data_IF_519988437587
#
_entry.id   IF_519988437587
#
_cell.length_a   1.000
_cell.length_b   1.000
_cell.length_c   1.000
_cell.angle_alpha   90.00
_cell.angle_beta   90.00
_cell.angle_gamma   90.00
#
_symmetry.space_group_name_H-M   'P 1'
#
loop_
_entity.id
_entity.type
_entity.pdbx_description
1 polymer ?
#
# COMPACT_ATOMS: atom_id res chain seq x y z
N UNK A 1 -3.46 -29.90 24.87
CA UNK A 1 -3.13 -28.35 24.21
C UNK A 1 -3.22 -28.40 22.56
N UNK A 2 -4.64 -27.92 22.22
CA UNK A 2 -4.83 -27.69 20.97
C UNK A 2 -3.56 -27.17 20.19
N UNK A 3 -2.92 -27.94 19.06
CA UNK A 3 -2.04 -27.35 18.44
C UNK A 3 -2.24 -25.93 17.98
N UNK A 4 -1.30 -24.82 17.99
CA UNK A 4 -1.73 -22.94 18.06
C UNK A 4 -1.28 -23.54 15.86
N UNK A 5 -2.78 -23.13 15.12
CA UNK A 5 -2.90 -23.54 13.71
C UNK A 5 -2.01 -22.56 13.39
N UNK A 6 -1.03 -22.99 12.15
CA UNK A 6 0.06 -22.11 11.91
C UNK A 6 -0.84 -21.19 10.34
N UNK A 7 -1.40 -19.89 10.70
CA UNK A 7 -1.71 -19.19 9.88
C UNK A 7 -0.58 -18.81 9.19
N UNK A 8 -0.72 -18.50 7.83
CA UNK A 8 0.23 -17.89 6.80
C UNK A 8 -0.07 -16.75 7.13
N UNK A 9 1.21 -15.57 6.93
CA UNK A 9 0.53 -13.77 7.13
C UNK A 9 1.17 -13.62 5.29
N UNK A 10 0.26 -12.70 4.56
CA UNK A 10 1.11 -11.94 3.64
C UNK A 10 1.89 -11.25 3.65
N UNK A 11 2.96 -11.61 2.58
CA UNK A 11 4.43 -11.44 2.91
C UNK A 11 4.72 -10.21 1.94
N UNK A 12 4.19 -10.57 0.74
CA UNK A 12 4.40 -9.58 -0.42
C UNK A 12 3.48 -9.43 -0.97
N UNK A 13 3.29 -8.44 -2.32
CA UNK A 13 2.49 -8.14 -3.58
C UNK A 13 3.75 -8.24 -4.45
N UNK A 14 3.93 -8.83 -5.37
CA UNK A 14 4.74 -8.57 -6.65
C UNK A 14 4.09 -8.28 -7.83
N UNK A 15 4.34 -7.69 -9.12
CA UNK A 15 3.80 -6.36 -9.84
C UNK A 15 4.48 -6.60 -10.96
N UNK A 16 4.12 -7.09 -12.02
CA UNK A 16 4.56 -6.57 -13.37
C UNK A 16 4.05 -5.29 -13.45
N UNK A 17 5.39 -4.28 -13.91
CA UNK A 17 4.88 -3.02 -14.56
C UNK A 17 6.15 -2.74 -15.96
N UNK A 18 5.49 -2.11 -16.48
CA UNK A 18 6.08 -1.57 -17.34
C UNK A 18 7.40 -0.97 -17.56
N UNK A 19 8.17 -1.80 -18.47
CA UNK A 19 9.81 -1.37 -17.23
C UNK A 19 10.32 0.00 -17.97
N UNK A 20 9.91 0.73 -18.28
CA UNK A 20 10.30 2.13 -19.10
C UNK A 20 10.02 2.90 -17.01
N UNK A 21 8.63 2.22 -16.59
CA UNK A 21 8.60 2.82 -15.51
C UNK A 21 9.96 2.44 -14.24
N UNK A 22 10.66 1.45 -14.82
CA UNK A 22 11.73 1.32 -14.12
C UNK A 22 12.99 1.86 -14.51
N UNK A 23 13.13 2.76 -15.59
CA UNK A 23 14.09 2.92 -16.08
C UNK A 23 14.93 4.14 -14.65
N UNK A 24 16.23 4.83 -15.34
CA UNK A 24 16.40 5.77 -14.02
C UNK A 24 15.74 6.66 -13.10
N UNK A 25 14.98 8.09 -13.99
CA UNK A 25 13.90 8.32 -13.87
C UNK A 25 12.74 7.75 -13.18
N UNK A 26 12.01 6.97 -13.45
CA UNK A 26 11.13 6.20 -13.20
C UNK A 26 11.18 5.27 -11.60
N UNK A 27 12.33 4.85 -11.42
CA UNK A 27 12.78 4.16 -10.42
C UNK A 27 12.85 5.32 -8.98
N UNK A 28 13.61 6.53 -9.44
CA UNK A 28 13.95 7.73 -8.79
C UNK A 28 13.12 8.43 -8.29
N UNK A 29 12.07 8.49 -9.32
CA UNK A 29 10.54 8.80 -8.50
C UNK A 29 9.42 7.89 -7.77
N UNK A 30 10.01 6.69 -8.21
CA UNK A 30 9.22 5.98 -6.68
C UNK A 30 10.30 5.55 -5.55
N UNK A 31 10.80 5.97 -5.53
CA UNK A 31 11.91 5.92 -4.02
C UNK A 31 11.65 6.99 -3.35
N UNK A 32 11.95 8.32 -4.41
CA UNK A 32 11.42 9.35 -3.54
C UNK A 32 10.08 9.60 -3.17
N UNK A 33 8.80 9.32 -3.70
CA UNK A 33 7.71 9.32 -3.37
C UNK A 33 7.42 8.22 -2.18
N UNK A 34 7.92 6.67 -2.49
CA UNK A 34 7.67 5.74 -1.06
C UNK A 34 8.29 6.17 -0.09
N UNK A 35 9.20 6.84 -0.07
CA UNK A 35 10.10 6.80 0.86
C UNK A 35 9.49 8.17 1.69
N UNK A 36 9.67 9.45 1.16
CA UNK A 36 8.65 10.80 1.50
C UNK A 36 7.78 10.01 2.26
N UNK A 37 7.03 9.39 1.52
CA UNK A 37 5.22 9.33 2.01
C UNK A 37 5.26 8.51 3.62
N UNK A 38 5.81 7.56 2.93
CA UNK A 38 5.83 6.43 3.88
C UNK A 38 7.13 6.02 5.40
N UNK A 39 8.33 6.31 4.53
CA UNK A 39 9.39 5.58 5.04
C UNK A 39 10.00 4.43 4.11
N UNK A 40 9.72 4.13 3.56
CA UNK A 40 9.92 3.08 2.55
C UNK A 40 11.38 2.86 2.33
N UNK A 41 11.79 1.69 2.06
CA UNK A 41 13.22 2.04 1.32
C UNK A 41 13.27 0.71 0.66
N UNK A 42 14.75 1.27 -0.11
CA UNK A 42 14.86 0.06 -1.25
C UNK A 42 15.45 -1.11 -0.63
N UNK A 43 15.18 -2.46 -0.77
CA UNK A 43 16.01 -3.57 -0.55
C UNK A 43 16.68 -4.36 -1.31
N UNK A 44 17.62 -4.94 -1.12
CA UNK A 44 18.73 -5.62 -1.83
C UNK A 44 18.09 -6.28 -2.80
N UNK A 45 18.04 -6.06 -4.30
CA UNK A 45 17.85 -6.79 -5.16
C UNK A 45 19.17 -7.70 -6.17
N UNK A 46 20.96 -7.31 -5.33
CA UNK A 46 21.74 -8.02 -5.83
C UNK A 46 21.84 -9.32 -6.52
N UNK A 47 20.72 -9.98 -5.96
CA UNK A 47 20.83 -11.12 -6.68
C UNK A 47 19.91 -11.83 -8.07
N UNK A 48 19.07 -10.48 -8.10
CA UNK A 48 18.04 -10.46 -8.84
C UNK A 48 18.49 -10.63 -10.27
N UNK A 49 16.92 -10.44 -11.06
CA UNK A 49 18.02 -10.60 -12.87
C UNK A 49 16.84 -9.25 -13.25
N UNK A 50 17.24 -8.23 -14.41
CA UNK A 50 16.08 -7.83 -14.96
C UNK A 50 16.12 -6.16 -14.42
N UNK A 51 16.68 -6.10 -13.23
CA UNK A 51 16.56 -4.70 -12.15
C UNK A 51 15.39 -4.60 -11.95
N UNK A 52 14.50 -5.40 -11.12
CA UNK A 52 13.71 -4.97 -10.38
C UNK A 52 13.68 -4.16 -8.82
N UNK A 53 12.48 -3.59 -8.85
CA UNK A 53 12.56 -2.54 -7.51
C UNK A 53 11.90 -3.14 -6.01
N UNK A 54 12.63 -3.58 -4.98
CA UNK A 54 11.96 -4.41 -3.68
C UNK A 54 12.15 -3.00 -2.95
N UNK A 55 10.66 -2.43 -2.36
CA UNK A 55 10.64 -1.73 -1.34
C UNK A 55 9.67 -2.12 -0.17
N UNK A 56 10.75 -2.34 0.87
CA UNK A 56 10.08 -2.68 2.36
C UNK A 56 9.25 -1.75 3.22
N UNK A 57 8.11 -2.40 3.28
CA UNK A 57 6.88 -1.48 4.01
C UNK A 57 6.68 -1.13 4.88
N UNK A 58 7.44 -1.37 5.97
CA UNK A 58 8.01 -1.27 7.72
C UNK A 58 8.43 -2.35 8.27
N UNK A 59 8.76 -3.72 7.67
CA UNK A 59 9.36 -4.78 8.35
C UNK A 59 10.03 -5.43 6.92
N UNK A 60 10.86 -6.10 7.37
CA UNK A 60 11.90 -6.46 6.58
C UNK A 60 11.25 -7.98 5.63
N UNK A 61 10.00 -8.44 6.10
CA UNK A 61 9.61 -9.48 5.47
C UNK A 61 8.28 -9.14 4.69
N UNK A 62 7.83 -7.71 4.81
CA UNK A 62 6.62 -7.00 4.16
C UNK A 62 7.03 -6.41 3.22
N UNK A 63 7.00 -6.72 1.23
CA UNK A 63 7.78 -5.57 0.39
C UNK A 63 6.67 -5.44 -0.57
N UNK A 64 6.92 -4.25 -1.22
CA UNK A 64 6.50 -4.87 -2.56
C UNK A 64 7.47 -4.96 -3.43
N UNK A 65 7.43 -6.05 -4.21
CA UNK A 65 7.96 -6.38 -5.69
C UNK A 65 8.22 -5.98 -7.19
N UNK A 66 8.72 -4.89 -7.35
CA UNK A 66 8.24 -4.62 -8.92
C UNK A 66 9.36 -4.74 -9.47
N UNK A 67 8.60 -5.82 -10.81
CA UNK A 67 9.37 -6.48 -12.33
C UNK A 67 9.08 -6.19 -13.21
N UNK A 68 10.03 -5.70 -13.86
CA UNK A 68 9.52 -4.67 -15.30
C UNK A 68 9.88 -6.12 -15.93
N UNK A 69 8.36 -5.56 -16.98
CA UNK A 69 8.31 -6.59 -18.26
C UNK A 69 8.29 -5.28 -19.29
N UNK A 70 8.28 -6.20 -20.42
CA UNK A 70 8.13 -4.81 -22.07
C UNK A 70 6.78 -5.81 -22.52
N UNK A 71 6.69 -6.79 -22.27
CA UNK A 71 5.94 -6.90 -23.05
C UNK A 71 3.85 -6.98 -22.28
N UNK A 72 4.67 -8.16 -21.47
CA UNK A 72 3.86 -8.55 -20.68
C UNK A 72 3.73 -8.28 -19.08
N UNK A 73 2.88 -6.65 -18.70
CA UNK A 73 3.12 -6.19 -17.55
C UNK A 73 1.23 -6.15 -17.48
N UNK A 74 1.09 -5.64 -15.72
CA UNK A 74 -0.20 -5.59 -15.02
C UNK A 74 -1.05 -4.51 -15.93
N UNK A 75 -1.87 -4.63 -16.13
CA UNK A 75 -2.63 -3.86 -16.30
C UNK A 75 -3.90 -3.74 -15.76
N UNK A 76 -4.42 -2.80 -14.93
CA UNK A 76 -5.62 -2.81 -13.95
C UNK A 76 -6.89 -2.11 -14.37
N UNK A 77 -7.73 -2.41 -13.66
CA UNK A 77 -9.26 -1.85 -14.03
C UNK A 77 -8.94 -0.59 -12.85
N UNK A 78 -9.19 0.95 -13.25
CA UNK A 78 -9.21 1.87 -11.93
C UNK A 78 -9.78 0.76 -10.59
N UNK A 79 -9.34 1.83 -9.43
CA UNK A 79 -8.94 0.96 -7.90
C UNK A 79 -8.67 -0.43 -7.83
N UNK A 80 -8.13 -0.94 -8.27
CA UNK A 80 -7.62 -2.54 -8.28
C UNK A 80 -6.49 -2.07 -7.30
N UNK A 81 -6.25 -2.57 -5.94
CA UNK A 81 -5.72 -2.09 -4.98
C UNK A 81 -5.00 -3.09 -4.50
N UNK A 82 -3.93 -2.83 -3.57
CA UNK A 82 -3.80 -3.32 -2.23
C UNK A 82 -3.38 -2.76 -1.30
N UNK A 83 -3.91 -3.53 -0.05
CA UNK A 83 -4.30 -2.80 1.41
C UNK A 83 -3.28 -2.90 2.43
N UNK A 84 -3.07 -1.41 2.79
CA UNK A 84 -1.67 -1.78 4.10
C UNK A 84 -2.74 -1.01 5.43
N UNK A 85 -2.45 -1.80 6.14
CA UNK A 85 -3.56 -1.32 7.42
C UNK A 85 -2.30 -0.45 8.51
N UNK A 86 -3.09 0.75 8.89
CA UNK A 86 -2.47 1.21 10.05
C UNK A 86 -3.34 1.25 11.10
N UNK A 87 -2.50 1.60 12.39
CA UNK A 87 -2.77 1.27 13.63
C UNK A 87 -4.06 2.42 14.37
N UNK A 88 -4.10 3.22 13.88
CA UNK A 88 -4.99 4.31 14.00
C UNK A 88 -5.54 5.22 12.67
N UNK A 89 -6.48 6.07 13.14
CA UNK A 89 -6.99 6.94 12.55
C UNK A 89 -5.74 7.98 11.92
N UNK A 90 -5.14 8.54 13.29
CA UNK A 90 -4.42 9.64 12.89
C UNK A 90 -2.86 9.16 11.81
N UNK A 91 -2.40 8.13 12.31
CA UNK A 91 -1.49 7.86 11.46
C UNK A 91 -2.54 7.57 10.04
N UNK A 92 -3.61 6.91 9.60
CA UNK A 92 -4.24 7.50 8.54
C UNK A 92 -4.21 9.05 7.65
N UNK A 93 -4.69 10.07 8.65
CA UNK A 93 -4.57 11.26 8.35
C UNK A 93 -2.92 11.62 8.36
N UNK A 94 -2.30 11.19 8.91
CA UNK A 94 -0.80 11.55 8.43
C UNK A 94 -0.21 11.35 7.27
N UNK A 95 0.00 10.05 6.87
CA UNK A 95 0.18 9.93 6.00
C UNK A 95 -0.74 10.18 4.44
N UNK A 96 -2.12 10.65 4.85
CA UNK A 96 -2.60 10.97 3.79
C UNK A 96 -2.26 12.41 3.31
N UNK A 97 -2.07 13.54 4.51
CA UNK A 97 -1.51 14.77 3.98
C UNK A 97 0.12 14.59 4.09
N UNK A 98 0.70 13.49 4.06
CA UNK A 98 2.10 13.61 3.24
C UNK A 98 1.88 13.35 1.69
N UNK A 99 1.07 12.45 1.07
CA UNK A 99 0.81 12.24 -0.16
C UNK A 99 -0.01 13.23 -0.57
N UNK A 100 -0.91 14.31 0.19
CA UNK A 100 -1.31 15.44 -0.97
C UNK A 100 -0.01 16.91 -0.65
N UNK A 101 0.66 16.59 0.05
CA UNK A 101 2.06 17.57 0.34
C UNK A 101 2.95 17.25 -1.22
N UNK A 102 3.21 15.90 -1.09
CA UNK A 102 4.19 15.38 -2.55
C UNK A 102 3.56 15.61 -3.95
N UNK A 103 2.23 15.58 -3.76
CA UNK A 103 1.00 15.58 -5.02
C UNK A 103 0.94 17.49 -5.47
N UNK A 104 1.18 18.08 -4.71
CA UNK A 104 1.83 19.44 -4.52
C UNK A 104 2.96 19.90 -5.63
N UNK A 105 3.91 18.75 -5.10
CA UNK A 105 5.22 18.87 -6.26
C UNK A 105 5.07 18.38 -7.38
N UNK A 106 4.26 16.84 -7.33
CA UNK A 106 4.11 16.14 -8.90
C UNK A 106 2.49 15.96 -8.95
N UNK A 107 1.81 16.02 -9.91
CA UNK A 107 0.46 16.11 -10.59
C UNK A 107 -0.12 14.70 -10.73
N UNK A 108 1.08 13.76 -10.85
CA UNK A 108 0.98 12.14 -11.16
C UNK A 108 -0.03 11.90 -10.27
N UNK A 109 0.44 12.17 -8.98
CA UNK A 109 0.01 11.59 -7.92
C UNK A 109 -2.06 11.54 -7.95
N UNK A 110 -2.63 10.64 -7.68
CA UNK A 110 -3.93 10.74 -7.53
C UNK A 110 -3.85 10.11 -5.79
N UNK A 111 -5.28 10.47 -5.44
CA UNK A 111 -5.82 10.42 -4.12
C UNK A 111 -7.56 10.35 -4.23
N UNK A 112 -8.22 9.29 -3.96
CA UNK A 112 -9.19 9.42 -2.98
C UNK A 112 -10.10 10.31 -2.26
N UNK A 113 -11.13 10.37 -2.13
CA UNK A 113 -11.50 11.08 -0.95
C UNK A 113 -11.50 9.94 0.41
N UNK A 114 -11.55 10.49 1.61
CA UNK A 114 -11.47 9.33 2.51
C UNK A 114 -13.15 8.54 2.83
N UNK A 115 -13.15 6.94 2.59
CA UNK A 115 -14.09 6.50 2.77
C UNK A 115 -14.31 5.37 4.33
N UNK A 116 -15.65 5.46 4.52
CA UNK A 116 -15.94 4.54 5.84
C UNK A 116 -17.07 3.78 5.81
N UNK A 117 -16.36 2.49 6.37
CA UNK A 117 -18.22 1.31 6.16
C UNK A 117 -18.04 0.72 7.12
N UNK A 118 -18.79 0.31 7.56
CA UNK A 118 -19.18 -0.66 8.95
C UNK A 118 -19.04 -2.42 8.16
N UNK A 119 -18.02 -3.11 9.11
CA UNK A 119 -17.64 -4.18 8.39
C UNK A 119 -18.49 -5.14 9.79
N UNK A 120 -18.56 -6.30 9.51
CA UNK A 120 -18.69 -7.32 10.64
C UNK A 120 -17.99 -8.81 10.96
N UNK A 121 -17.91 -8.40 12.43
CA UNK A 121 -16.63 -10.52 11.95
C UNK A 121 -17.12 -10.31 13.98
N UNK A 122 -17.31 -12.05 13.96
CA UNK A 122 -17.64 -12.46 15.67
C UNK A 122 -18.89 -11.60 15.96
N UNK A 123 -19.81 -11.49 15.15
CA UNK A 123 -20.81 -10.77 16.36
C UNK A 123 -20.32 -9.29 16.95
N UNK A 124 -19.53 -8.60 16.18
CA UNK A 124 -18.88 -7.59 16.22
C UNK A 124 -18.68 -6.32 15.11
N UNK A 125 -18.87 -5.19 15.43
CA UNK A 125 -19.24 -4.26 14.26
C UNK A 125 -17.56 -3.27 14.72
N UNK A 126 -17.27 -3.56 13.12
CA UNK A 126 -16.11 -2.85 12.91
C UNK A 126 -16.22 -1.43 11.97
N UNK A 127 -15.60 -0.21 11.98
CA UNK A 127 -15.77 0.94 11.60
C UNK A 127 -14.47 0.79 10.61
N UNK A 128 -14.54 0.69 9.84
CA UNK A 128 -13.06 1.03 8.12
C UNK A 128 -13.21 2.23 7.84
N UNK A 129 -11.75 2.63 7.95
CA UNK A 129 -12.01 4.15 7.77
C UNK A 129 -10.73 3.58 6.65
N UNK A 130 -10.94 4.13 5.15
CA UNK A 130 -9.85 3.96 4.24
C UNK A 130 -9.49 5.29 3.15
N UNK A 131 -8.17 5.44 2.66
CA UNK A 131 -7.93 5.99 1.70
C UNK A 131 -6.94 5.51 0.49
N UNK A 132 -7.12 5.71 -0.68
CA UNK A 132 -6.58 5.39 -1.86
C UNK A 132 -5.77 6.22 -2.27
N UNK A 133 -4.54 5.99 -2.63
CA UNK A 133 -3.58 6.73 -3.57
C UNK A 133 -2.67 5.43 -4.82
N UNK A 134 -2.51 6.41 -6.14
CA UNK A 134 -2.09 5.78 -7.06
C UNK A 134 -0.36 6.85 -7.41
N UNK A 135 0.05 6.18 -7.64
CA UNK A 135 1.63 6.96 -7.93
C UNK A 135 2.29 6.35 -8.82
N UNK A 136 2.27 5.78 -10.15
CA UNK A 136 3.19 4.99 -10.99
C UNK A 136 3.54 3.35 -11.26
N UNK A 137 2.46 3.09 -10.05
CA UNK A 137 2.65 1.33 -10.02
C UNK A 137 1.10 1.22 -10.82
N UNK A 138 0.70 0.17 -11.07
CA UNK A 138 -0.33 -0.36 -11.34
C UNK A 138 -1.81 -0.17 -10.11
N UNK A 139 -1.17 -0.84 -9.34
CA UNK A 139 -2.19 -0.75 -8.52
C UNK A 139 -2.14 0.43 -7.50
N UNK A 140 -3.40 0.80 -7.20
CA UNK A 140 -3.37 1.53 -6.23
C UNK A 140 -2.75 1.08 -4.68
N UNK A 141 -2.37 1.98 -3.84
CA UNK A 141 -2.21 1.46 -2.25
C UNK A 141 -3.48 2.11 -1.80
N UNK A 142 -4.31 1.37 -0.77
CA UNK A 142 -5.45 1.60 0.38
C UNK A 142 -4.39 1.75 1.07
N UNK A 143 -4.78 2.76 2.08
CA UNK A 143 -4.37 2.88 3.91
C UNK A 143 -5.93 2.59 4.39
N UNK A 144 -6.29 1.50 5.68
CA UNK A 144 -7.05 1.26 6.38
C UNK A 144 -6.82 0.97 7.64
N UNK A 145 -7.90 1.70 8.01
CA UNK A 145 -7.71 1.61 10.22
C UNK A 145 -9.22 0.56 10.14
N UNK A 146 -9.06 -0.20 11.23
CA UNK A 146 -10.28 -0.72 11.63
C UNK A 146 -9.97 -0.53 12.88
N UNK A 147 -11.49 -0.21 13.50
CA UNK A 147 -11.33 -0.11 14.79
C UNK A 147 -12.85 -0.35 15.55
N UNK A 148 -13.27 -1.20 16.58
CA UNK A 148 -14.50 -1.67 17.09
C UNK A 148 -14.91 -0.88 17.25
N UNK A 149 -16.25 -0.93 17.00
CA UNK A 149 -17.20 0.44 17.31
C UNK A 149 -17.80 -0.28 18.55
N UNK A 150 -17.67 0.82 19.93
CA UNK A 150 -18.52 0.45 21.03
C UNK A 150 -19.89 0.12 20.71
N UNK A 151 -20.76 -0.78 21.68
CA UNK A 151 -21.96 -0.83 21.65
C UNK A 151 -22.74 0.35 21.78
N UNK A 152 -23.58 1.13 21.04
CA UNK A 152 -23.92 2.16 21.53
C UNK A 152 -25.08 1.55 22.97
N UNK A 153 -24.52 2.04 24.05
CA UNK A 153 -25.75 1.75 25.43
C UNK A 153 -27.02 2.63 24.79
N UNK A 154 -28.27 2.13 24.55
CA UNK A 154 -29.17 2.44 24.51
C UNK A 154 -29.70 3.07 26.37
N UNK A 155 -30.03 4.53 26.54
CA UNK A 155 -31.24 4.67 27.53
C UNK A 155 -31.86 3.55 27.91
#
# INVERSE_FOLDING_TARGET
>A
MSPTPFAPRINHVAISVDADILDEAGRAALLDFYSEVFGWIEGDNSTEKGNPLILYTGEWRQFVYLLPAKDEFMVTSEMDHFGLEVSSKDELLELLERVKAYQRKDDRVRISDIGAMVTHHDGVDFTLTNVYFWFLIPLWVELQHVERRRATSTP
#
